data_IF_334618549152
#
_entry.id   IF_334618549152
#
_cell.length_a   1.000
_cell.length_b   1.000
_cell.length_c   1.000
_cell.angle_alpha   90.00
_cell.angle_beta   90.00
_cell.angle_gamma   90.00
#
_symmetry.space_group_name_H-M   'P 1'
#
loop_
_entity.id
_entity.type
_entity.pdbx_description
1 polymer ?
#
# COMPACT_ATOMS: atom_id res chain seq x y z
N UNK A 1 -41.36 -28.02 57.23
CA UNK A 1 -41.11 -27.84 55.77
C UNK A 1 -39.77 -27.95 55.42
N UNK A 2 -39.82 -28.71 54.02
CA UNK A 2 -38.88 -29.36 53.63
C UNK A 2 -38.16 -28.52 51.99
N UNK A 3 -37.21 -28.46 52.34
CA UNK A 3 -36.17 -27.78 51.54
C UNK A 3 -35.22 -28.45 50.96
N UNK A 4 -35.18 -29.28 49.70
CA UNK A 4 -34.59 -30.48 48.77
C UNK A 4 -33.82 -29.41 48.09
N UNK A 5 -32.18 -29.48 48.05
CA UNK A 5 -31.27 -28.71 47.30
C UNK A 5 -31.23 -29.74 46.07
N UNK A 6 -31.65 -29.24 44.61
CA UNK A 6 -30.98 -29.81 43.54
C UNK A 6 -29.57 -29.38 42.78
N UNK A 7 -28.69 -30.48 43.46
CA UNK A 7 -27.60 -30.32 42.32
C UNK A 7 -27.70 -30.44 40.68
N UNK A 8 -27.42 -29.33 40.85
CA UNK A 8 -27.08 -29.35 39.03
C UNK A 8 -26.13 -30.05 38.49
N UNK A 9 -26.18 -30.93 37.68
CA UNK A 9 -24.85 -31.59 37.25
C UNK A 9 -24.45 -31.02 35.67
N UNK A 10 -23.48 -30.12 35.38
CA UNK A 10 -22.65 -29.60 34.52
C UNK A 10 -22.26 -30.38 33.47
N UNK A 11 -23.07 -31.05 32.75
CA UNK A 11 -22.28 -31.75 31.44
C UNK A 11 -21.21 -30.91 30.93
N UNK A 12 -20.20 -31.11 30.87
CA UNK A 12 -19.03 -30.41 29.90
C UNK A 12 -19.51 -31.40 28.64
N UNK A 13 -19.64 -30.39 27.86
CA UNK A 13 -18.99 -30.60 26.33
C UNK A 13 -18.13 -31.04 25.53
N UNK A 14 -17.53 -32.33 25.50
CA UNK A 14 -16.21 -32.63 25.19
C UNK A 14 -15.85 -32.24 23.76
N UNK A 15 -15.18 -30.88 23.61
CA UNK A 15 -14.97 -30.23 22.64
C UNK A 15 -14.10 -31.25 22.01
N UNK A 16 -14.82 -31.56 20.46
CA UNK A 16 -13.62 -32.53 19.77
C UNK A 16 -12.94 -31.84 18.92
N UNK A 17 -11.53 -31.30 19.31
CA UNK A 17 -10.47 -30.44 18.58
C UNK A 17 -10.22 -30.78 17.18
N UNK A 18 -11.60 -30.39 16.18
CA UNK A 18 -11.30 -30.86 14.94
C UNK A 18 -9.77 -29.99 14.27
N UNK A 19 -8.94 -31.51 14.03
CA UNK A 19 -7.25 -30.76 13.24
C UNK A 19 -7.60 -29.73 12.43
N UNK A 20 -7.27 -28.08 12.73
CA UNK A 20 -7.64 -27.41 11.27
C UNK A 20 -6.71 -28.09 9.80
N UNK A 21 -7.97 -28.96 8.86
CA UNK A 21 -7.58 -28.31 7.68
C UNK A 21 -5.91 -27.84 7.61
N UNK A 22 -4.39 -28.53 7.22
CA UNK A 22 -3.68 -27.86 6.73
C UNK A 22 -4.05 -26.43 6.00
N UNK A 23 -3.74 -25.23 6.44
CA UNK A 23 -4.06 -23.93 5.78
C UNK A 23 -3.11 -24.76 4.95
N UNK A 24 -3.79 -24.38 3.20
CA UNK A 24 -3.88 -24.10 2.02
C UNK A 24 -2.83 -23.35 2.05
N UNK A 25 -1.70 -23.12 1.95
CA UNK A 25 -0.66 -22.05 1.69
C UNK A 25 -0.69 -21.90 0.08
N UNK A 26 -1.99 -21.14 -0.35
CA UNK A 26 -2.73 -21.13 -1.30
C UNK A 26 -1.73 -20.00 -2.30
N UNK A 27 -0.96 -20.23 -2.96
CA UNK A 27 -0.10 -19.83 -3.67
C UNK A 27 -0.93 -18.26 -4.00
N UNK A 28 -0.61 -17.14 -3.14
CA UNK A 28 -1.10 -16.39 -3.71
C UNK A 28 -1.05 -15.81 -5.16
N UNK A 29 -2.22 -16.04 -5.97
CA UNK A 29 -1.77 -15.74 -7.59
C UNK A 29 -1.65 -14.34 -7.81
N UNK A 30 -0.27 -13.85 -7.56
CA UNK A 30 0.35 -12.79 -7.96
C UNK A 30 -0.44 -12.36 -9.48
N UNK A 31 -1.39 -11.10 -9.29
CA UNK A 31 -1.86 -10.83 -10.42
C UNK A 31 -1.41 -10.74 -11.75
N UNK A 32 -1.44 -10.53 -12.93
CA UNK A 32 -1.08 -10.85 -14.22
C UNK A 32 -0.87 -8.80 -14.54
N UNK A 33 -0.45 -8.02 -13.36
CA UNK A 33 -0.50 -6.83 -13.78
C UNK A 33 0.51 -6.15 -12.93
N UNK A 34 1.32 -4.85 -13.30
CA UNK A 34 2.65 -4.43 -13.11
C UNK A 34 2.33 -2.42 -13.14
N UNK A 35 2.78 -2.32 -12.20
CA UNK A 35 2.91 -0.76 -12.27
C UNK A 35 4.48 -0.62 -12.06
N UNK A 36 4.96 0.46 -12.89
CA UNK A 36 6.17 1.32 -12.54
C UNK A 36 6.21 1.90 -12.76
N UNK A 37 7.11 2.43 -11.40
CA UNK A 37 7.08 4.02 -11.18
C UNK A 37 8.71 4.46 -11.79
N UNK A 38 8.83 5.21 -12.49
CA UNK A 38 9.51 5.85 -13.59
C UNK A 38 9.98 7.49 -13.19
N UNK A 39 11.12 7.95 -13.08
CA UNK A 39 11.73 8.72 -12.42
C UNK A 39 11.68 9.94 -13.68
N UNK A 40 11.11 10.88 -13.34
CA UNK A 40 11.39 12.07 -14.51
C UNK A 40 12.42 12.97 -14.23
N UNK A 41 12.12 13.72 -13.40
CA UNK A 41 12.86 15.00 -13.17
C UNK A 41 12.56 15.31 -11.40
N UNK A 42 13.64 16.37 -11.04
CA UNK A 42 12.96 17.17 -10.10
C UNK A 42 13.76 18.83 -9.96
N UNK A 43 12.79 19.20 -9.29
CA UNK A 43 13.66 20.92 -9.39
C UNK A 43 12.70 21.51 -7.62
N UNK A 44 13.84 22.12 -7.92
CA UNK A 44 13.40 23.57 -6.59
C UNK A 44 12.30 24.31 -6.68
N UNK A 45 11.19 24.64 -5.27
CA UNK A 45 10.34 24.92 -5.79
C UNK A 45 10.06 25.43 -4.06
N UNK A 46 9.74 26.30 -3.76
CA UNK A 46 9.21 26.94 -2.29
C UNK A 46 10.87 26.78 -0.93
N UNK A 47 11.57 26.45 -1.56
CA UNK A 47 12.83 26.20 -0.62
C UNK A 47 12.55 24.24 -0.44
N UNK A 48 11.75 23.92 -1.12
CA UNK A 48 11.36 22.27 -1.02
C UNK A 48 12.00 21.21 -2.50
N UNK A 49 12.56 20.69 -2.61
CA UNK A 49 12.66 19.23 -3.58
C UNK A 49 11.43 19.02 -3.82
N UNK A 50 11.17 19.33 -5.67
CA UNK A 50 10.23 18.74 -5.68
C UNK A 50 10.53 17.62 -6.80
N UNK A 51 9.96 16.48 -6.57
CA UNK A 51 10.35 15.13 -7.47
C UNK A 51 8.97 14.70 -7.99
N UNK A 52 9.15 14.43 -9.94
CA UNK A 52 8.47 13.81 -10.50
C UNK A 52 8.35 12.50 -10.97
N UNK A 53 7.55 11.72 -11.06
CA UNK A 53 7.79 10.01 -11.15
C UNK A 53 6.64 10.02 -12.11
N UNK A 54 6.31 9.25 -13.06
CA UNK A 54 5.69 8.46 -13.82
C UNK A 54 5.27 7.43 -13.10
N UNK A 55 4.13 7.38 -13.55
CA UNK A 55 3.32 5.94 -12.79
C UNK A 55 2.70 5.63 -14.58
N UNK A 56 3.52 4.01 -14.98
CA UNK A 56 3.06 3.45 -15.79
C UNK A 56 2.15 1.94 -15.58
N UNK A 57 0.70 1.98 -15.50
CA UNK A 57 0.59 0.09 -15.56
C UNK A 57 0.17 -0.69 -16.85
N UNK A 58 0.83 -2.04 -16.87
CA UNK A 58 0.43 -3.10 -17.50
C UNK A 58 -0.32 -4.00 -16.90
N UNK A 59 -1.35 -4.27 -17.90
CA UNK A 59 -1.98 -3.50 -18.56
C UNK A 59 -2.62 -2.34 -18.11
N UNK A 60 -3.00 -1.09 -19.24
CA UNK A 60 -2.89 -0.13 -18.79
C UNK A 60 -4.50 -0.14 -18.07
N UNK A 61 -4.48 0.35 -16.92
CA UNK A 61 -5.15 0.45 -15.60
C UNK A 61 -4.86 1.88 -14.42
N UNK A 62 -6.30 2.74 -15.33
CA UNK A 62 -6.29 4.03 -14.54
C UNK A 62 -6.76 4.09 -13.09
N UNK A 63 -7.32 2.82 -12.70
CA UNK A 63 -8.02 3.03 -11.40
C UNK A 63 -6.75 2.86 -10.64
N UNK A 64 -5.76 1.68 -11.19
CA UNK A 64 -4.66 1.80 -10.58
C UNK A 64 -3.96 2.68 -9.93
N UNK A 65 -3.73 3.73 -11.05
CA UNK A 65 -3.11 4.54 -11.20
C UNK A 65 -3.97 5.52 -10.06
N UNK A 66 -5.09 5.88 -9.71
CA UNK A 66 -5.20 6.26 -8.40
C UNK A 66 -5.12 5.38 -7.73
N UNK A 67 -4.99 4.60 -7.56
CA UNK A 67 -4.86 3.77 -6.17
C UNK A 67 -3.56 4.16 -5.35
N UNK A 68 -2.75 4.15 -6.19
CA UNK A 68 -1.60 4.40 -5.79
C UNK A 68 -1.25 5.76 -5.27
N UNK A 69 -1.60 6.84 -6.25
CA UNK A 69 -1.88 8.78 -5.90
C UNK A 69 -2.61 7.84 -4.57
N UNK A 70 -3.86 7.81 -4.25
CA UNK A 70 -4.33 8.10 -3.10
C UNK A 70 -3.79 7.53 -1.85
N UNK A 71 -3.04 6.28 -1.58
CA UNK A 71 -1.47 5.78 -1.34
C UNK A 71 -0.88 6.62 -0.40
N UNK A 72 -0.07 7.34 -1.47
CA UNK A 72 0.71 7.91 -1.76
C UNK A 72 0.24 9.89 -0.78
N UNK A 73 -1.05 10.47 -1.25
CA UNK A 73 -1.41 11.28 -0.87
C UNK A 73 -1.63 10.89 1.10
N UNK A 74 -1.98 9.54 1.56
CA UNK A 74 -2.23 9.32 2.98
C UNK A 74 -0.55 8.90 3.86
N UNK A 75 -0.11 8.78 2.82
CA UNK A 75 1.14 8.45 3.94
C UNK A 75 2.15 10.39 3.91
N UNK A 76 1.33 11.23 3.03
CA UNK A 76 2.08 12.61 3.73
C UNK A 76 1.94 13.01 5.04
N UNK A 77 2.88 13.57 6.04
CA UNK A 77 3.29 14.32 6.80
C UNK A 77 2.55 15.64 6.76
N UNK A 78 1.97 16.20 6.06
CA UNK A 78 1.61 17.66 6.00
C UNK A 78 2.36 18.97 4.98
N UNK A 79 3.39 18.49 5.29
CA UNK A 79 4.66 18.61 4.53
C UNK A 79 5.23 18.90 3.13
N UNK A 80 4.80 17.54 2.82
CA UNK A 80 5.13 17.21 1.42
C UNK A 80 3.70 17.09 0.46
N UNK A 81 3.43 17.74 -0.63
CA UNK A 81 2.51 18.02 -1.00
C UNK A 81 2.39 16.86 -2.32
N UNK A 82 1.81 16.20 -2.28
CA UNK A 82 1.43 15.13 -3.31
C UNK A 82 0.31 15.73 -4.40
N UNK A 83 0.87 15.37 -5.55
CA UNK A 83 -0.47 16.01 -6.68
C UNK A 83 -0.32 15.18 -7.81
N UNK A 84 -0.86 14.76 -8.00
CA UNK A 84 -1.54 13.66 -9.44
C UNK A 84 -1.70 13.85 -10.56
N UNK A 85 -1.73 14.00 -11.42
CA UNK A 85 -1.93 14.29 -12.94
C UNK A 85 -1.80 13.74 -14.07
N UNK A 86 -2.52 14.28 -15.19
CA UNK A 86 -2.26 13.99 -16.34
C UNK A 86 -1.66 14.45 -17.02
N UNK A 87 -0.32 15.01 -17.51
CA UNK A 87 0.50 15.51 -18.65
C UNK A 87 1.17 15.17 -20.01
N UNK A 88 1.15 15.54 -21.30
CA UNK A 88 1.96 14.92 -22.27
C UNK A 88 1.57 13.36 -21.86
N UNK A 89 0.19 13.21 -22.23
CA UNK A 89 -0.06 11.49 -22.38
C UNK A 89 0.67 10.72 -20.81
N UNK A 90 1.36 11.44 -19.85
CA UNK A 90 1.72 10.37 -18.96
C UNK A 90 0.84 11.00 -17.78
N UNK A 91 0.88 10.16 -17.09
CA UNK A 91 0.51 9.99 -15.52
C UNK A 91 1.53 10.27 -14.71
N UNK A 92 1.64 11.58 -14.01
CA UNK A 92 2.71 11.68 -13.13
C UNK A 92 1.97 12.19 -11.59
N UNK A 93 2.80 12.04 -10.57
CA UNK A 93 2.65 12.33 -9.44
C UNK A 93 3.90 13.54 -9.16
N UNK A 94 3.61 14.31 -8.54
CA UNK A 94 4.77 14.99 -8.03
C UNK A 94 4.88 15.16 -6.25
N UNK A 95 5.31 14.91 -6.02
CA UNK A 95 5.84 15.07 -4.40
C UNK A 95 7.11 16.29 -4.11
N UNK A 96 6.76 16.28 -2.40
CA UNK A 96 7.95 17.79 -1.96
C UNK A 96 8.49 17.52 -1.32
N UNK A 97 9.86 16.98 -0.92
CA UNK A 97 10.59 16.86 -0.01
C UNK A 97 11.58 17.82 0.71
N UNK A 98 12.41 18.12 1.55
CA UNK A 98 13.30 18.80 2.34
C UNK A 98 14.51 18.65 1.00
N UNK A 99 15.20 19.62 1.04
CA UNK A 99 16.51 19.95 -0.06
C UNK A 99 17.65 18.96 0.47
N UNK A 100 18.44 18.47 -0.11
CA UNK A 100 19.77 17.57 0.32
C UNK A 100 19.62 16.15 0.41
N UNK A 101 20.46 15.38 0.63
CA UNK A 101 20.32 14.64 0.97
C UNK A 101 19.28 13.63 1.32
N UNK A 102 19.00 14.15 2.79
CA UNK A 102 18.16 13.88 3.42
C UNK A 102 16.47 13.78 2.61
N UNK A 103 16.08 14.84 2.26
CA UNK A 103 14.76 14.60 1.52
C UNK A 103 15.10 13.84 0.73
N UNK A 104 15.84 13.90 -0.48
CA UNK A 104 16.30 12.50 -1.49
C UNK A 104 15.65 11.06 -0.57
N UNK A 105 16.46 10.81 0.59
CA UNK A 105 16.05 9.62 0.96
C UNK A 105 14.68 9.38 1.79
N UNK A 106 14.17 10.46 1.93
CA UNK A 106 12.77 10.51 2.23
C UNK A 106 11.96 9.78 0.80
N UNK A 107 11.94 11.00 -0.05
CA UNK A 107 11.46 10.55 -1.50
C UNK A 107 11.60 9.10 -1.54
N UNK A 108 12.68 8.78 -1.29
CA UNK A 108 12.71 7.11 -1.68
C UNK A 108 12.18 6.46 -1.01
N UNK A 109 12.06 6.57 0.30
CA UNK A 109 11.15 5.70 0.98
C UNK A 109 9.52 6.06 1.21
N UNK A 110 9.22 6.86 1.03
CA UNK A 110 7.93 7.55 0.99
C UNK A 110 7.37 6.52 -0.75
N UNK A 111 7.91 6.51 -1.64
CA UNK A 111 7.32 5.97 -2.90
C UNK A 111 8.08 4.11 -2.47
N UNK A 112 9.13 3.86 -1.81
CA UNK A 112 9.11 2.57 -1.85
C UNK A 112 7.92 1.85 -1.03
N UNK A 113 7.50 2.88 0.36
CA UNK A 113 6.37 2.29 1.39
C UNK A 113 5.40 2.36 0.25
N UNK A 114 4.83 3.29 -0.46
CA UNK A 114 3.67 3.25 -0.89
C UNK A 114 3.67 1.91 -2.12
N UNK A 115 4.73 1.76 -2.93
CA UNK A 115 4.54 1.02 -3.67
C UNK A 115 4.03 -0.65 -3.28
N UNK A 116 5.07 -0.84 -1.70
CA UNK A 116 4.56 -2.01 -0.95
C UNK A 116 3.49 -2.26 -0.22
N UNK A 117 2.81 -0.75 -0.43
CA UNK A 117 1.28 -1.30 0.20
C UNK A 117 0.18 -1.35 -1.36
N UNK A 118 0.68 -1.14 -2.22
CA UNK A 118 0.41 -1.07 -3.61
C UNK A 118 0.28 -2.64 -3.86
N UNK A 119 1.20 -3.08 -3.57
CA UNK A 119 1.54 -4.49 -3.91
C UNK A 119 0.60 -5.79 -3.35
N UNK A 120 0.37 -4.98 -1.48
CA UNK A 120 -0.49 -5.80 -0.79
C UNK A 120 -1.77 -5.52 -0.94
N UNK A 121 -2.57 -4.48 -1.71
CA UNK A 121 -3.66 -4.46 -1.58
C UNK A 121 -4.12 -4.77 -2.78
N UNK A 122 -3.25 -5.00 -3.72
CA UNK A 122 -3.95 -5.30 -5.62
C UNK A 122 -3.10 -6.44 -5.85
N UNK A 123 -2.32 -7.35 -5.33
CA UNK A 123 -1.56 -8.30 -6.09
C UNK A 123 -0.53 -7.92 -6.97
N UNK A 124 -0.63 -6.32 -7.14
CA UNK A 124 0.52 -6.39 -9.04
C UNK A 124 1.35 -6.37 -8.11
N UNK A 125 2.50 -6.49 -8.60
CA UNK A 125 4.15 -6.24 -9.03
C UNK A 125 4.16 -4.67 -8.93
N UNK A 126 5.47 -4.25 -8.71
CA UNK A 126 6.08 -2.49 -8.81
C UNK A 126 7.13 -3.11 -9.12
N UNK A 127 7.66 -2.21 -10.19
CA UNK A 127 9.10 -1.96 -10.64
C UNK A 127 9.28 -0.24 -11.07
N UNK A 128 10.57 -0.15 -9.69
CA UNK A 128 10.91 1.02 -9.09
C UNK A 128 12.14 1.28 -9.92
N UNK A 129 11.74 2.59 -11.24
CA UNK A 129 13.40 3.42 -11.74
C UNK A 129 13.25 4.72 -10.80
N UNK A 130 13.70 4.72 -9.45
CA UNK A 130 13.17 6.14 -8.74
C UNK A 130 14.72 6.45 -8.62
#
# INVERSE_FOLDING_TARGET
>A
MKFSILTLVAAVPALAATVPASVDTAEVKRANCKLTLQWLSNWSESALRRYRVQLITSPRNDAHLDKYCGIMEQSTNGVENVQCFWTDGKYVIDESQGEGSLGHDLYLRDFNNAAHYFELITGCDTVRNL
#
